data_IF_778559714854
#
_entry.id   IF_778559714854
#
_cell.length_a   1.000
_cell.length_b   1.000
_cell.length_c   1.000
_cell.angle_alpha   90.00
_cell.angle_beta   90.00
_cell.angle_gamma   90.00
#
_symmetry.space_group_name_H-M   'P 1'
#
loop_
_entity.id
_entity.type
_entity.pdbx_description
1 polymer ?
#
# COMPACT_ATOMS: atom_id res chain seq x y z
N UNK A 1 -17.89 7.66 7.60
CA UNK A 1 -17.16 8.59 7.18
C UNK A 1 -16.75 8.94 5.71
N UNK A 2 -16.51 9.94 5.45
CA UNK A 2 -16.60 10.36 3.79
C UNK A 2 -15.75 10.17 3.05
N UNK A 3 -16.04 9.24 1.79
CA UNK A 3 -15.35 9.34 0.65
C UNK A 3 -14.58 10.36 0.10
N UNK A 4 -13.44 10.27 0.12
CA UNK A 4 -11.80 11.87 -0.71
C UNK A 4 -11.50 11.17 -2.16
N UNK A 5 -11.35 12.36 -2.34
CA UNK A 5 -10.78 11.66 -4.29
C UNK A 5 -9.44 12.06 -3.83
N UNK A 6 -8.36 11.69 -4.79
CA UNK A 6 -6.78 11.84 -5.30
C UNK A 6 -6.97 11.81 -6.98
N UNK A 7 -6.55 12.48 -7.96
CA UNK A 7 -6.59 12.60 -9.10
C UNK A 7 -5.47 11.86 -9.20
N UNK A 8 -5.45 11.06 -10.86
CA UNK A 8 -4.34 10.03 -11.04
C UNK A 8 -3.85 10.52 -12.33
N UNK A 9 -2.55 11.12 -12.21
CA UNK A 9 -2.00 11.64 -13.72
C UNK A 9 -0.92 10.35 -14.25
N UNK A 10 -1.42 9.48 -15.28
CA UNK A 10 0.00 8.73 -15.97
C UNK A 10 0.52 9.87 -16.93
N UNK A 11 2.09 9.37 -16.62
CA UNK A 11 2.90 10.08 -17.83
C UNK A 11 3.29 8.51 -18.43
N UNK A 12 4.05 8.75 -20.37
CA UNK A 12 4.65 8.20 -20.71
C UNK A 12 6.28 7.84 -19.88
N UNK A 13 6.65 6.48 -20.02
CA UNK A 13 8.04 6.00 -19.62
C UNK A 13 9.33 6.77 -20.43
N UNK A 14 8.67 7.02 -21.32
CA UNK A 14 9.97 7.62 -22.83
C UNK A 14 9.99 8.69 -22.02
N UNK A 15 8.72 9.79 -21.90
CA UNK A 15 9.05 11.31 -21.24
C UNK A 15 9.60 11.54 -20.23
N UNK A 16 9.96 10.21 -19.45
CA UNK A 16 10.23 10.34 -17.30
C UNK A 16 11.91 10.02 -18.02
N UNK A 17 12.36 8.32 -18.78
CA UNK A 17 13.29 8.16 -18.38
C UNK A 17 14.68 8.14 -19.72
N UNK A 18 13.62 8.81 -20.86
CA UNK A 18 14.33 9.52 -22.35
C UNK A 18 15.24 10.16 -22.43
N UNK A 19 16.67 9.70 -22.44
CA UNK A 19 17.93 10.76 -22.88
C UNK A 19 17.32 10.36 -24.44
N UNK A 20 16.72 12.00 -24.94
CA UNK A 20 16.69 12.47 -25.62
C UNK A 20 17.59 12.53 -27.09
N UNK A 21 17.49 11.52 -28.15
CA UNK A 21 18.49 11.46 -29.30
C UNK A 21 18.21 12.92 -30.08
N UNK A 22 16.99 14.03 -29.91
CA UNK A 22 16.63 15.23 -30.20
C UNK A 22 16.88 16.11 -29.66
N UNK A 23 17.18 17.74 -29.68
CA UNK A 23 17.15 18.50 -28.83
C UNK A 23 15.47 18.76 -28.19
N UNK A 24 14.45 17.71 -27.49
CA UNK A 24 13.56 17.84 -26.95
C UNK A 24 13.44 18.96 -25.87
N UNK A 25 12.58 20.02 -25.87
CA UNK A 25 12.57 20.80 -24.62
C UNK A 25 12.33 19.50 -23.47
N UNK A 26 12.95 19.71 -22.24
CA UNK A 26 12.64 18.88 -21.05
C UNK A 26 11.15 18.54 -20.71
N UNK A 27 10.28 18.00 -21.28
CA UNK A 27 8.91 18.15 -21.24
C UNK A 27 8.26 16.79 -20.95
N UNK A 28 7.52 16.61 -19.80
CA UNK A 28 6.78 15.40 -19.34
C UNK A 28 5.38 15.43 -20.09
N UNK A 29 5.19 14.13 -21.14
CA UNK A 29 3.76 13.69 -21.23
C UNK A 29 3.29 12.94 -21.23
N UNK A 30 1.71 13.52 -20.58
CA UNK A 30 0.62 12.79 -20.36
C UNK A 30 0.76 11.22 -21.17
N UNK A 31 0.48 10.24 -20.77
CA UNK A 31 -0.13 8.99 -21.10
C UNK A 31 -1.61 9.01 -21.30
N UNK A 32 -1.52 8.02 -22.57
CA UNK A 32 -3.07 8.12 -23.38
C UNK A 32 -4.34 7.25 -22.36
N UNK A 33 -3.79 6.97 -21.41
CA UNK A 33 -4.76 6.37 -20.22
C UNK A 33 -5.86 7.55 -19.78
N UNK A 34 -6.79 7.88 -19.47
CA UNK A 34 -7.77 8.54 -18.59
C UNK A 34 -7.73 7.49 -17.63
N UNK A 35 -7.69 8.04 -16.52
CA UNK A 35 -7.54 7.18 -15.05
C UNK A 35 -8.89 8.28 -14.32
N UNK A 36 -9.67 7.35 -13.98
CA UNK A 36 -10.53 7.93 -12.94
C UNK A 36 -9.68 8.37 -11.59
N UNK A 37 -10.54 9.16 -10.82
CA UNK A 37 -9.86 9.62 -10.03
C UNK A 37 -9.87 8.28 -8.49
N UNK A 38 -8.83 8.01 -7.78
CA UNK A 38 -9.29 7.40 -6.46
C UNK A 38 -10.04 7.59 -5.50
N UNK A 39 -10.70 6.66 -5.20
CA UNK A 39 -11.82 6.90 -3.97
C UNK A 39 -10.76 6.37 -3.02
N UNK A 40 -10.77 7.18 -1.45
CA UNK A 40 -10.06 6.86 -0.43
C UNK A 40 -11.13 7.52 1.21
N UNK A 41 -11.15 6.25 1.42
CA UNK A 41 -11.75 6.82 2.61
C UNK A 41 -10.57 6.53 4.25
N UNK A 42 -10.66 7.08 5.27
CA UNK A 42 -10.19 6.47 6.70
C UNK A 42 -9.88 5.31 6.76
N UNK A 43 -11.22 4.34 6.11
CA UNK A 43 -10.60 3.01 6.49
C UNK A 43 -9.83 2.19 5.46
N UNK A 44 -9.37 2.73 4.57
CA UNK A 44 -8.87 2.61 2.96
C UNK A 44 -7.67 2.91 3.77
N UNK A 45 -7.31 3.93 3.99
CA UNK A 45 -6.16 3.96 4.46
C UNK A 45 -5.31 3.92 5.76
N UNK A 46 -6.23 3.51 6.64
CA UNK A 46 -5.61 3.14 7.55
C UNK A 46 -5.23 1.76 7.44
N UNK A 47 -5.90 0.86 6.56
CA UNK A 47 -5.78 -0.71 6.37
C UNK A 47 -4.15 -0.32 5.41
N UNK A 48 -4.35 0.56 4.97
CA UNK A 48 -3.23 0.60 3.65
C UNK A 48 -1.77 1.18 4.31
N UNK A 49 -1.56 1.56 5.46
CA UNK A 49 -0.88 2.06 6.13
C UNK A 49 -0.35 1.30 7.19
N UNK A 50 -1.10 0.86 7.62
CA UNK A 50 -1.16 -0.73 8.06
C UNK A 50 -0.06 -1.92 7.75
N UNK A 51 -0.41 -1.98 6.65
CA UNK A 51 -0.16 -2.93 5.24
C UNK A 51 1.47 -2.34 4.61
N UNK A 52 1.73 -0.88 4.74
CA UNK A 52 2.41 -0.30 4.45
C UNK A 52 3.72 -0.44 5.31
N UNK A 53 3.35 -0.40 6.71
CA UNK A 53 3.98 0.33 7.22
C UNK A 53 5.28 -1.22 8.62
N UNK A 54 4.13 -2.40 8.41
CA UNK A 54 4.33 -3.32 9.26
C UNK A 54 4.98 -4.06 8.35
N UNK A 55 6.70 -4.44 9.11
CA UNK A 55 7.25 -6.03 8.75
C UNK A 55 7.04 -6.77 9.43
N UNK A 56 7.38 -8.77 9.48
CA UNK A 56 7.34 -9.06 10.56
C UNK A 56 8.78 -8.57 11.41
N UNK A 57 8.42 -8.08 12.47
CA UNK A 57 8.95 -7.41 13.38
C UNK A 57 9.21 -9.50 14.34
N UNK A 58 10.38 -9.33 15.29
CA UNK A 58 10.37 -10.41 16.12
C UNK A 58 9.17 -10.11 17.41
N UNK A 59 8.58 -9.02 17.81
CA UNK A 59 7.67 -8.58 19.18
C UNK A 59 6.26 -8.00 18.22
N UNK A 60 5.26 -9.36 18.67
CA UNK A 60 4.19 -9.04 18.51
C UNK A 60 3.87 -7.81 19.15
N UNK A 61 4.11 -7.03 20.35
CA UNK A 61 3.60 -6.14 21.32
C UNK A 61 3.51 -5.00 20.23
N UNK A 62 5.14 -4.54 19.83
CA UNK A 62 5.94 -3.65 18.96
C UNK A 62 4.52 -3.59 17.89
N UNK A 63 4.85 -4.73 17.23
CA UNK A 63 4.19 -4.67 15.55
C UNK A 63 2.46 -3.83 16.17
N UNK A 64 1.69 -4.41 17.17
CA UNK A 64 0.15 -4.16 17.69
C UNK A 64 0.51 -2.56 17.88
N UNK A 65 1.42 -2.23 18.48
CA UNK A 65 1.33 -0.58 18.76
C UNK A 65 1.61 0.36 17.60
N UNK A 66 2.58 0.03 17.07
CA UNK A 66 3.12 0.74 15.15
C UNK A 66 2.31 0.36 14.53
N UNK A 67 0.99 -0.55 14.46
CA UNK A 67 -0.19 -0.46 13.52
C UNK A 67 -1.04 0.65 14.53
N UNK A 68 -1.44 0.76 15.84
CA UNK A 68 -2.22 1.57 16.32
C UNK A 68 -1.84 3.15 15.97
N UNK A 69 -0.39 3.12 16.36
CA UNK A 69 0.11 4.42 15.91
C UNK A 69 -0.10 5.09 14.27
N UNK A 70 0.20 3.91 13.19
CA UNK A 70 -0.28 4.25 12.01
C UNK A 70 -1.62 4.60 11.43
N UNK A 71 -2.54 4.08 12.67
CA UNK A 71 -4.04 4.86 12.51
C UNK A 71 -4.43 6.13 13.26
N UNK A 72 -4.00 5.85 13.81
CA UNK A 72 -3.33 7.52 15.02
C UNK A 72 -2.87 8.63 13.92
N UNK A 73 -1.65 8.24 13.29
CA UNK A 73 -0.78 9.34 12.47
C UNK A 73 -1.80 9.29 11.46
N UNK A 74 -2.82 9.15 10.66
CA UNK A 74 -3.87 8.87 10.04
C UNK A 74 -4.82 10.68 10.43
N UNK A 75 -4.98 10.06 11.58
CA UNK A 75 -6.32 10.80 12.09
C UNK A 75 -5.43 12.27 11.91
N UNK A 76 -4.47 12.41 12.96
CA UNK A 76 -3.59 13.68 12.99
C UNK A 76 -3.10 14.85 11.81
N UNK A 77 -2.57 13.63 10.69
CA UNK A 77 -2.50 14.32 9.30
C UNK A 77 -3.45 14.84 8.69
N UNK A 78 -4.51 14.32 8.28
CA UNK A 78 -5.76 14.21 7.44
C UNK A 78 -6.63 15.09 7.72
N UNK A 79 -7.34 15.97 7.16
CA UNK A 79 -8.39 16.61 6.94
C UNK A 79 -9.66 15.44 6.32
N UNK A 80 -10.26 14.60 7.19
CA UNK A 80 -11.19 14.12 6.60
C UNK A 80 -12.36 14.48 6.53
N UNK A 81 -12.63 15.92 6.68
CA UNK A 81 -14.16 16.54 6.03
C UNK A 81 -13.78 17.07 4.81
N UNK A 82 -12.42 17.31 3.88
CA UNK A 82 -12.52 17.27 2.69
C UNK A 82 -12.81 16.75 1.68
N UNK A 83 -13.87 16.69 0.52
CA UNK A 83 -13.86 15.73 -0.42
C UNK A 83 -12.36 15.16 -1.39
N UNK A 84 -11.49 15.80 -0.80
CA UNK A 84 -10.52 15.46 -1.60
C UNK A 84 -9.47 15.03 -0.34
N UNK A 85 -8.13 14.12 -0.71
CA UNK A 85 -7.45 13.85 0.09
C UNK A 85 -6.37 15.21 0.28
N UNK A 86 -5.98 15.50 1.96
CA UNK A 86 -5.45 16.95 2.07
C UNK A 86 -4.72 16.55 3.22
N UNK A 87 -3.78 17.24 3.44
CA UNK A 87 -3.31 17.66 4.99
C UNK A 87 -3.83 18.30 5.87
N UNK A 88 -4.01 18.55 6.74
CA UNK A 88 -4.79 19.57 7.68
C UNK A 88 -3.97 20.58 8.00
N UNK A 89 -4.47 21.62 7.61
CA UNK A 89 -4.43 23.39 7.37
C UNK A 89 -2.84 23.58 8.43
N UNK A 90 -1.88 24.02 8.34
CA UNK A 90 -0.71 24.28 9.35
C UNK A 90 0.08 23.14 9.43
N UNK A 91 -0.23 21.71 8.61
CA UNK A 91 0.90 20.67 8.85
C UNK A 91 2.26 20.87 7.80
N UNK A 92 2.45 21.99 7.41
CA UNK A 92 4.34 22.32 7.02
C UNK A 92 4.74 23.26 8.05
N UNK A 93 3.70 23.52 8.85
CA UNK A 93 4.32 24.86 10.01
C UNK A 93 4.82 24.30 11.42
N UNK A 94 3.93 23.22 11.47
CA UNK A 94 3.59 22.56 12.94
C UNK A 94 5.23 21.72 12.56
N UNK A 95 5.26 20.58 11.46
CA UNK A 95 6.52 19.64 11.77
C UNK A 95 7.84 20.35 11.17
N UNK A 96 8.70 19.95 11.95
CA UNK A 96 10.03 20.35 11.49
C UNK A 96 10.31 19.31 9.65
N UNK A 97 10.90 19.93 9.36
CA UNK A 97 11.69 19.15 7.74
C UNK A 97 11.72 17.98 7.89
N UNK A 98 12.79 17.31 8.95
CA UNK A 98 12.57 15.69 8.88
C UNK A 98 11.22 14.98 8.99
N UNK A 99 10.62 15.22 10.20
CA UNK A 99 9.23 15.02 10.45
C UNK A 99 8.03 15.19 9.55
N UNK A 100 8.26 16.19 8.51
CA UNK A 100 7.41 15.99 7.37
C UNK A 100 7.53 15.68 6.25
N UNK A 101 8.71 15.58 5.94
CA UNK A 101 9.22 14.76 4.88
C UNK A 101 9.03 13.34 5.34
N UNK A 102 9.11 12.72 6.33
CA UNK A 102 9.02 10.65 7.01
C UNK A 102 7.25 10.96 6.86
N UNK A 103 6.32 11.72 7.68
CA UNK A 103 5.10 11.86 7.26
C UNK A 103 4.63 11.79 6.02
N UNK A 104 5.20 12.60 5.08
CA UNK A 104 4.54 13.20 3.99
C UNK A 104 4.88 11.18 2.93
N UNK A 105 5.96 11.00 3.48
CA UNK A 105 6.58 9.52 2.45
C UNK A 105 5.72 8.49 3.09
N UNK A 106 5.27 8.11 4.29
CA UNK A 106 4.47 7.28 4.95
C UNK A 106 3.09 7.25 4.61
N UNK A 107 2.31 8.46 4.44
CA UNK A 107 1.20 8.58 3.79
C UNK A 107 1.15 8.23 2.05
N UNK A 108 2.19 8.58 1.53
CA UNK A 108 2.30 8.73 0.15
C UNK A 108 2.35 7.37 -0.44
N UNK A 109 2.96 6.67 0.97
CA UNK A 109 3.18 4.89 0.55
C UNK A 109 2.00 4.18 1.05
N UNK A 110 1.14 4.54 1.78
CA UNK A 110 -0.49 4.11 2.29
C UNK A 110 -1.03 4.29 1.13
N UNK A 111 -1.19 5.39 0.40
CA UNK A 111 -1.85 5.76 -1.12
C UNK A 111 -1.47 4.74 -2.48
N UNK A 112 -0.10 4.78 -2.24
CA UNK A 112 0.25 4.19 -3.76
C UNK A 112 0.05 2.25 -3.30
N UNK A 113 -0.19 1.94 -1.95
CA UNK A 113 -0.77 0.94 -1.76
C UNK A 113 -2.43 0.69 -2.46
N UNK A 114 -3.10 1.53 -2.08
CA UNK A 114 -3.87 1.90 -2.56
C UNK A 114 -4.21 1.93 -3.94
N UNK A 115 -3.09 2.92 -4.57
CA UNK A 115 -3.40 2.38 -6.03
C UNK A 115 -2.88 1.77 -6.31
N UNK A 116 -1.91 0.59 -5.80
CA UNK A 116 -1.04 -0.65 -6.77
C UNK A 116 -2.67 -1.86 -6.88
N UNK A 117 -3.31 -1.32 -5.76
CA UNK A 117 -4.38 -2.89 -5.82
C UNK A 117 -5.80 -2.39 -6.72
N UNK A 118 -5.64 -1.09 -6.53
CA UNK A 118 -7.59 -0.68 -7.34
C UNK A 118 -7.65 0.04 -8.69
N UNK A 119 -5.91 0.43 -8.96
CA UNK A 119 -5.83 0.93 -10.18
C UNK A 119 -4.67 0.36 -11.11
N UNK A 120 -4.00 -0.22 -10.75
CA UNK A 120 -3.17 -0.97 -11.28
C UNK A 120 -3.34 -2.37 -11.43
N UNK A 121 -4.19 -2.67 -10.35
CA UNK A 121 -4.84 -4.10 -10.41
C UNK A 121 -4.25 -5.23 -9.85
N UNK A 122 -3.25 -5.59 -9.08
CA UNK A 122 -1.95 -6.08 -7.98
C UNK A 122 -2.98 -6.17 -6.98
N UNK A 123 -3.26 -7.41 -6.84
CA UNK A 123 -3.75 -8.17 -5.28
C UNK A 123 -3.33 -7.60 -3.90
N UNK A 124 -1.60 -8.04 -4.39
CA UNK A 124 -1.03 -8.65 -3.37
C UNK A 124 -0.05 -6.96 -3.81
N UNK A 125 0.37 -6.09 -2.44
CA UNK A 125 1.31 -5.00 -2.24
C UNK A 125 2.26 -5.56 -1.05
N UNK A 126 3.45 -6.04 -1.24
CA UNK A 126 4.27 -6.43 -0.24
C UNK A 126 5.71 -5.99 -0.02
N UNK A 127 6.39 -5.24 0.96
CA UNK A 127 7.34 -4.87 1.02
C UNK A 127 8.73 -5.73 0.17
N UNK A 128 9.44 -4.90 -0.10
CA UNK A 128 10.53 -5.54 -1.04
C UNK A 128 11.67 -6.25 -0.23
N UNK A 129 12.17 -5.63 0.68
CA UNK A 129 12.87 -6.51 1.53
C UNK A 129 12.76 -7.22 2.19
N UNK A 130 11.70 -7.36 2.17
CA UNK A 130 10.52 -8.69 3.29
C UNK A 130 10.53 -9.43 2.15
N UNK A 131 10.04 -9.26 0.99
CA UNK A 131 9.99 -10.25 -0.35
C UNK A 131 11.75 -10.90 -0.21
N UNK A 132 12.38 -10.56 -0.13
CA UNK A 132 13.72 -10.85 -0.48
C UNK A 132 14.13 -11.86 0.63
N UNK A 133 13.70 -11.37 1.96
CA UNK A 133 13.39 -12.35 2.85
C UNK A 133 12.40 -13.37 2.69
N UNK A 134 11.21 -13.65 2.20
CA UNK A 134 10.13 -14.54 1.96
C UNK A 134 11.25 -15.72 0.82
N UNK A 135 11.83 -15.42 0.05
CA UNK A 135 12.15 -16.47 -1.12
C UNK A 135 13.55 -16.09 -0.41
N UNK A 136 13.97 -15.64 0.54
CA UNK A 136 15.75 -16.45 0.70
C UNK A 136 16.92 -15.74 -0.32
N UNK A 137 16.34 -14.47 -0.31
CA UNK A 137 17.26 -13.70 -1.54
C UNK A 137 18.09 -12.55 -0.82
N UNK A 138 19.31 -12.93 -0.41
CA UNK A 138 20.33 -12.04 -0.53
C UNK A 138 20.01 -10.74 -0.23
N UNK A 139 20.02 -9.83 0.80
CA UNK A 139 19.34 -8.12 0.67
C UNK A 139 20.29 -7.68 -0.20
N UNK A 140 19.95 -6.75 -0.47
CA UNK A 140 20.58 -5.80 -1.19
C UNK A 140 21.72 -4.97 -0.65
N UNK A 141 22.40 -4.89 -0.53
CA UNK A 141 23.45 -3.99 0.27
C UNK A 141 23.89 -2.59 -0.64
N UNK A 142 23.89 -2.17 -1.67
CA UNK A 142 24.64 -1.62 -2.55
C UNK A 142 22.87 -0.56 -3.85
N UNK A 143 23.26 0.83 -3.44
CA UNK A 143 22.02 1.43 -4.02
C UNK A 143 20.90 1.41 -3.42
N UNK A 144 19.63 2.32 -4.19
CA UNK A 144 18.63 1.90 -3.38
C UNK A 144 18.06 1.26 -3.59
N UNK A 145 16.34 0.40 -2.90
CA UNK A 145 15.17 -0.35 -3.27
C UNK A 145 14.11 0.53 -3.39
N UNK A 146 13.66 -0.71 -4.37
CA UNK A 146 11.94 -0.06 -4.76
C UNK A 146 11.50 -0.37 -3.22
N UNK A 147 10.43 0.24 -2.31
CA UNK A 147 9.43 0.17 -1.57
C UNK A 147 8.47 -1.30 -1.49
N UNK A 148 8.19 -1.11 -2.94
CA UNK A 148 7.48 -2.62 -3.23
C UNK A 148 7.78 -3.74 -4.21
N UNK A 149 7.27 -4.73 -3.60
CA UNK A 149 6.78 -5.81 -4.90
C UNK A 149 5.07 -5.89 -4.94
N UNK A 150 4.97 -6.08 -6.64
CA UNK A 150 3.49 -6.06 -6.60
C UNK A 150 3.50 -7.88 -7.15
N UNK A 151 2.31 -7.97 -6.76
CA UNK A 151 1.99 -9.36 -7.51
C UNK A 151 0.46 -10.19 -7.50
N UNK A 152 -0.24 -10.56 -8.21
CA UNK A 152 -1.41 -11.31 -7.91
C UNK A 152 -2.61 -10.49 -9.08
N UNK A 153 -1.71 -9.82 -10.39
CA UNK A 153 -2.59 -9.56 -11.62
C UNK A 153 -2.34 -10.60 -12.25
N UNK A 154 -3.88 -10.64 -13.23
CA UNK A 154 -3.69 -11.75 -13.95
C UNK A 154 -3.08 -11.14 -15.57
N UNK A 155 -1.96 -12.42 -16.11
CA UNK A 155 -0.97 -12.14 -17.16
C UNK A 155 -0.19 -11.28 -16.41
N UNK A 156 0.09 -10.79 -15.31
CA UNK A 156 1.18 -10.15 -15.12
C UNK A 156 1.57 -10.62 -13.29
N UNK A 157 3.23 -11.13 -13.64
CA UNK A 157 3.46 -11.64 -12.48
C UNK A 157 4.04 -11.04 -11.21
N UNK A 158 4.77 -10.27 -11.68
CA UNK A 158 5.78 -9.39 -10.66
C UNK A 158 6.24 -8.16 -10.76
N UNK A 159 5.38 -7.44 -10.33
CA UNK A 159 6.22 -6.00 -10.30
C UNK A 159 6.84 -5.43 -9.54
N UNK A 160 7.53 -3.86 -9.72
CA UNK A 160 8.10 -2.89 -8.41
C UNK A 160 7.67 -1.96 -8.49
N UNK A 161 7.15 -1.01 -7.01
CA UNK A 161 6.89 0.41 -7.21
C UNK A 161 7.54 0.92 -6.03
N UNK A 162 7.81 2.02 -6.68
CA UNK A 162 8.40 2.92 -5.56
C UNK A 162 7.23 4.04 -5.39
N UNK A 163 7.34 4.33 -4.40
CA UNK A 163 6.36 5.60 -3.76
C UNK A 163 7.54 7.17 -3.11
N UNK A 164 7.17 7.91 -3.90
CA UNK A 164 7.72 9.41 -3.55
C UNK A 164 6.56 10.04 -3.08
N UNK A 165 6.62 10.38 -1.52
CA UNK A 165 5.66 11.90 -0.88
C UNK A 165 6.15 13.45 -2.08
N UNK A 166 5.55 14.47 -1.56
CA UNK A 166 5.48 15.84 -1.58
C UNK A 166 4.49 16.34 -1.38
N UNK A 167 4.95 17.20 -0.30
CA UNK A 167 4.06 18.13 0.54
C UNK A 167 4.62 19.93 0.58
N UNK A 168 4.84 20.15 -1.17
CA UNK A 168 5.41 21.23 -1.23
C UNK A 168 4.18 22.22 -1.08
N UNK A 169 4.32 23.77 -0.72
CA UNK A 169 2.87 24.98 -0.72
C UNK A 169 2.20 24.97 -2.11
N UNK A 170 2.86 24.63 -3.68
CA UNK A 170 2.89 24.77 -4.71
C UNK A 170 2.95 23.25 -5.60
N UNK A 171 2.50 23.06 -6.64
CA UNK A 171 2.37 22.06 -7.55
C UNK A 171 3.87 22.22 -8.13
N UNK A 172 4.44 20.96 -8.07
CA UNK A 172 5.84 20.64 -8.62
C UNK A 172 5.91 21.13 -9.87
N UNK A 173 6.57 21.84 -10.42
CA UNK A 173 6.75 21.89 -11.91
C UNK A 173 7.38 21.42 -12.73
N UNK A 174 6.91 20.58 -13.87
CA UNK A 174 7.14 20.29 -14.63
C UNK A 174 8.55 19.28 -14.69
N UNK A 175 9.83 19.83 -14.70
CA UNK A 175 10.82 19.64 -14.29
C UNK A 175 11.41 18.65 -12.77
N UNK A 176 10.46 19.48 -11.44
CA UNK A 176 10.69 18.70 -10.25
C UNK A 176 10.27 17.16 -10.78
N UNK A 177 8.79 17.29 -11.02
CA UNK A 177 7.95 15.71 -11.00
C UNK A 177 8.97 14.91 -11.90
N UNK A 178 9.53 15.24 -12.98
CA UNK A 178 9.90 14.06 -13.76
C UNK A 178 11.41 14.09 -13.17
N UNK A 179 11.99 14.92 -12.34
CA UNK A 179 13.62 14.53 -11.48
C UNK A 179 12.84 13.55 -10.51
N UNK A 180 12.12 13.62 -9.58
CA UNK A 180 11.91 13.37 -8.90
C UNK A 180 11.08 11.72 -9.33
N UNK A 181 10.17 11.08 -10.47
CA UNK A 181 10.48 9.92 -11.25
C UNK A 181 11.05 9.27 -11.85
N UNK A 182 12.09 10.24 -12.53
CA UNK A 182 13.28 9.48 -13.26
C UNK A 182 14.22 9.18 -11.85
N UNK A 183 14.22 9.83 -10.74
CA UNK A 183 15.30 9.29 -9.70
C UNK A 183 14.94 7.85 -9.02
N UNK A 184 13.21 7.99 -8.96
CA UNK A 184 12.65 6.93 -8.41
C UNK A 184 13.09 5.04 -9.40
N UNK A 185 13.00 5.92 -10.67
CA UNK A 185 13.26 4.59 -11.76
C UNK A 185 14.10 4.36 -11.44
N UNK A 186 15.25 5.16 -12.02
CA UNK A 186 16.96 4.89 -12.01
C UNK A 186 17.84 4.23 -10.89
N UNK A 187 17.71 4.98 -9.94
CA UNK A 187 18.19 4.49 -8.39
C UNK A 187 17.17 4.02 -7.64
N UNK A 188 16.29 3.77 -7.51
CA UNK A 188 15.34 2.25 -7.13
C UNK A 188 15.03 1.25 -7.61
N UNK A 189 14.01 1.98 -8.39
CA UNK A 189 13.29 0.00 -9.26
C UNK A 189 14.16 -0.27 -10.31
N UNK A 190 15.10 0.52 -11.11
CA UNK A 190 15.79 -0.52 -11.98
C UNK A 190 17.02 -1.20 -11.41
N UNK A 191 17.23 -0.64 -10.25
CA UNK A 191 18.08 -1.23 -9.34
C UNK A 191 17.52 -2.61 -8.75
N UNK A 192 16.58 -2.48 -8.22
CA UNK A 192 16.03 -3.52 -7.51
C UNK A 192 15.44 -4.65 -8.05
N UNK A 193 15.04 -4.00 -9.43
CA UNK A 193 14.91 -5.23 -10.82
C UNK A 193 15.81 -5.88 -11.22
N UNK A 194 17.33 -5.70 -11.19
CA UNK A 194 18.36 -6.25 -11.85
C UNK A 194 18.63 -7.03 -10.58
N UNK A 195 18.71 -6.59 -9.19
CA UNK A 195 19.21 -7.48 -7.93
C UNK A 195 18.23 -8.90 -8.44
N UNK A 196 16.30 -8.71 -8.51
CA UNK A 196 16.08 -9.62 -8.34
C UNK A 196 16.23 -10.54 -9.37
N UNK A 197 16.42 -9.93 -10.32
CA UNK A 197 16.82 -11.01 -11.74
C UNK A 197 17.99 -11.72 -11.65
N UNK A 198 18.88 -10.94 -11.38
CA UNK A 198 20.04 -11.62 -11.47
C UNK A 198 21.10 -12.41 -10.12
N UNK A 199 20.28 -11.96 -9.41
CA UNK A 199 20.36 -12.72 -7.64
C UNK A 199 19.25 -13.24 -7.49
N UNK A 200 17.95 -12.92 -7.09
CA UNK A 200 16.96 -14.23 -6.90
C UNK A 200 16.26 -14.95 -7.65
N UNK A 201 16.88 -14.33 -9.62
CA UNK A 201 16.16 -14.86 -10.54
C UNK A 201 14.33 -15.23 -11.06
N UNK A 202 14.14 -13.83 -10.41
CA UNK A 202 12.58 -13.86 -10.15
C UNK A 202 12.52 -12.82 -11.75
N UNK A 203 11.39 -13.27 -12.58
CA UNK A 203 10.91 -12.55 -13.83
C UNK A 203 10.15 -11.38 -13.62
N UNK A 204 10.67 -9.93 -13.36
CA UNK A 204 10.18 -8.54 -13.11
C UNK A 204 9.45 -8.11 -14.22
N UNK A 205 8.03 -8.12 -14.34
CA UNK A 205 7.14 -7.47 -15.82
C UNK A 205 6.89 -5.91 -15.48
N UNK A 206 7.00 -5.91 -14.19
CA UNK A 206 6.93 -4.28 -14.54
C UNK A 206 7.17 -3.10 -13.45
N UNK A 207 7.51 -2.11 -13.18
CA UNK A 207 8.17 -1.18 -12.38
C UNK A 207 7.63 0.32 -12.35
N UNK A 208 7.13 0.83 -11.37
CA UNK A 208 6.29 1.86 -11.27
C UNK A 208 7.74 2.46 -10.41
N UNK A 209 7.51 4.33 -10.84
CA UNK A 209 7.55 4.91 -10.14
C UNK A 209 6.19 5.92 -10.33
N UNK A 210 6.04 6.40 -8.69
CA UNK A 210 4.88 7.57 -8.58
C UNK A 210 5.34 8.42 -7.19
N UNK A 211 5.33 9.40 -7.91
CA UNK A 211 5.46 10.46 -6.52
C UNK A 211 3.63 11.01 -6.40
N UNK A 212 3.21 10.62 -5.37
CA UNK A 212 1.97 11.88 -4.10
C UNK A 212 2.29 13.08 -3.98
N UNK A 213 1.80 13.55 -4.43
CA UNK A 213 1.33 15.26 -4.05
C UNK A 213 0.51 15.45 -3.16
N UNK A 214 0.46 15.94 -2.13
CA UNK A 214 -0.25 16.11 -1.26
C UNK A 214 -0.43 17.81 -0.95
N UNK A 215 -1.95 18.88 -1.15
CA UNK A 215 -2.21 19.73 -0.41
C UNK A 215 -2.36 19.80 1.14
N UNK A 216 -2.20 20.94 1.41
CA UNK A 216 -3.16 21.12 2.90
C UNK A 216 -4.47 21.50 2.48
N UNK A 217 -5.84 21.26 3.80
CA UNK A 217 -6.96 21.80 3.27
C UNK A 217 -7.39 23.42 3.16
N UNK A 218 -6.36 24.26 3.35
CA UNK A 218 -6.36 25.94 3.17
C UNK A 218 -5.99 25.79 1.66
N UNK A 219 -5.51 24.81 0.85
CA UNK A 219 -4.54 25.24 -0.46
C UNK A 219 -6.00 25.19 -1.51
N UNK A 220 -6.38 25.88 -3.05
CA UNK A 220 -6.89 25.70 -3.50
C UNK A 220 -6.56 24.46 -4.76
N UNK A 221 -5.75 24.23 -4.43
CA UNK A 221 -4.77 22.68 -5.35
C UNK A 221 -5.39 21.58 -5.04
N UNK A 222 -5.67 20.25 -5.28
CA UNK A 222 -5.85 19.26 -5.07
C UNK A 222 -4.99 18.25 -4.83
N UNK A 223 -4.78 16.93 -4.00
CA UNK A 223 -3.20 15.95 -3.74
C UNK A 223 -3.35 15.22 -5.36
N UNK A 224 -2.46 14.84 -5.62
CA UNK A 224 -2.63 14.07 -6.97
C UNK A 224 -1.19 12.71 -6.89
N UNK A 225 -1.71 11.55 -7.45
CA UNK A 225 -0.70 10.86 -7.66
C UNK A 225 -0.18 11.27 -9.39
N UNK A 226 1.19 11.05 -9.36
CA UNK A 226 1.66 11.09 -10.48
C UNK A 226 2.71 9.40 -10.64
N UNK A 227 2.35 9.03 -11.46
CA UNK A 227 3.49 7.72 -12.09
C UNK A 227 3.27 7.74 -13.73
N UNK A 228 4.88 6.84 -13.90
CA UNK A 228 5.16 6.71 -14.94
C UNK A 228 5.01 5.13 -15.61
N UNK A 229 4.14 4.81 -16.51
CA UNK A 229 3.56 3.59 -16.83
C UNK A 229 4.74 3.07 -17.72
N UNK A 230 5.53 2.40 -17.50
CA UNK A 230 6.47 1.17 -18.90
C UNK A 230 5.52 0.12 -19.71
N UNK A 231 6.29 0.17 -20.57
CA UNK A 231 5.51 -0.68 -21.36
C UNK A 231 6.18 -2.14 -20.93
N UNK A 232 5.30 -3.20 -21.56
CA UNK A 232 5.93 -4.50 -20.97
C UNK A 232 5.66 -5.88 -21.78
N UNK A 233 6.64 -6.72 -21.65
CA UNK A 233 6.26 -8.15 -22.17
C UNK A 233 5.55 -8.98 -20.98
N UNK A 234 4.78 -9.55 -21.43
CA UNK A 234 3.63 -10.84 -20.68
C UNK A 234 4.77 -12.57 -20.33
N UNK A 235 4.37 -12.30 -18.80
CA UNK A 235 4.92 -13.42 -18.02
C UNK A 235 3.93 -14.82 -18.08
N UNK A 236 4.76 -15.76 -18.04
CA UNK A 236 4.12 -17.08 -17.08
C UNK A 236 3.51 -16.96 -16.02
N UNK A 237 2.36 -17.60 -15.69
CA UNK A 237 1.40 -17.30 -13.99
C UNK A 237 2.84 -17.89 -12.96
N UNK A 238 3.30 -17.21 -12.07
CA UNK A 238 3.77 -17.81 -10.85
C UNK A 238 2.85 -17.55 -9.71
N UNK A 239 2.28 -18.58 -8.24
CA UNK A 239 1.87 -18.37 -7.61
C UNK A 239 2.37 -17.71 -6.56
N UNK A 240 3.47 -16.97 -6.37
CA UNK A 240 4.54 -16.94 -5.10
C UNK A 240 3.78 -17.59 -3.89
N UNK A 241 3.78 -18.60 -3.47
CA UNK A 241 3.50 -19.11 -2.32
C UNK A 241 3.63 -18.50 -1.13
N UNK A 242 5.00 -18.27 -1.02
CA UNK A 242 5.60 -18.29 -0.05
C UNK A 242 5.59 -16.89 0.54
N UNK A 243 5.36 -15.97 -0.21
CA UNK A 243 5.01 -14.49 -0.06
C UNK A 243 3.33 -14.14 0.18
N UNK A 244 2.84 -15.40 -0.24
CA UNK A 244 1.40 -15.22 0.23
C UNK A 244 0.88 -15.62 1.53
N UNK A 245 2.00 -16.72 2.16
CA UNK A 245 1.64 -17.14 3.30
C UNK A 245 2.15 -16.33 4.52
N UNK A 246 3.31 -15.43 3.94
CA UNK A 246 3.78 -14.55 5.43
C UNK A 246 2.95 -13.36 5.09
N UNK A 247 2.16 -13.03 3.93
CA UNK A 247 1.41 -11.98 3.75
C UNK A 247 0.41 -12.18 5.29
N UNK A 248 -0.35 -13.31 4.45
CA UNK A 248 -1.52 -13.41 5.60
C UNK A 248 -1.32 -13.60 7.01
N UNK A 249 -0.10 -14.43 7.10
CA UNK A 249 -0.06 -14.81 8.83
C UNK A 249 0.69 -13.27 9.31
N UNK A 250 1.29 -12.27 8.71
CA UNK A 250 1.32 -11.32 9.77
C UNK A 250 -0.20 -10.52 9.69
N UNK A 251 -1.19 -10.68 8.91
CA UNK A 251 -2.34 -9.92 9.09
C UNK A 251 -3.36 -10.89 10.26
N UNK A 252 -3.00 -11.89 10.15
CA UNK A 252 -3.51 -12.62 11.42
C UNK A 252 -3.00 -12.46 12.66
N UNK A 253 -1.74 -12.32 12.45
CA UNK A 253 -0.86 -11.73 13.46
C UNK A 253 -1.27 -10.29 14.00
N UNK A 254 -1.82 -9.81 13.62
CA UNK A 254 -1.95 -7.99 13.90
C UNK A 254 -3.55 -8.40 14.66
N UNK A 255 -4.71 -8.65 13.76
CA UNK A 255 -5.93 -8.54 14.27
C UNK A 255 -6.05 -9.50 15.32
N UNK A 256 -5.38 -10.88 16.17
CA UNK A 256 -4.96 -11.52 17.30
C UNK A 256 -5.03 -10.79 18.29
N UNK A 257 -4.33 -9.28 18.59
CA UNK A 257 -3.96 -9.13 19.19
C UNK A 257 -3.60 -9.60 21.38
N UNK A 258 -3.24 -10.65 21.02
CA UNK A 258 -2.47 -11.56 22.03
C UNK A 258 -1.15 -11.74 21.49
N UNK A 259 -0.42 -11.45 23.04
CA UNK A 259 1.05 -12.05 23.37
C UNK A 259 1.00 -13.31 22.97
N UNK A 260 1.28 -13.82 21.92
CA UNK A 260 1.82 -15.29 21.78
C UNK A 260 2.88 -15.80 20.80
N UNK A 261 3.30 -16.68 21.73
CA UNK A 261 4.43 -17.93 21.03
C UNK A 261 4.28 -18.11 19.47
N UNK A 262 5.11 -17.72 18.90
CA UNK A 262 5.30 -18.06 17.42
C UNK A 262 4.84 -19.50 16.84
N UNK A 263 4.62 -20.38 18.02
CA UNK A 263 3.92 -21.60 18.23
C UNK A 263 2.18 -22.08 17.76
N UNK A 264 1.84 -20.91 17.93
CA UNK A 264 0.62 -20.87 17.88
C UNK A 264 -0.41 -21.27 16.78
N UNK A 265 -1.32 -22.58 16.79
CA UNK A 265 -2.08 -22.39 16.28
C UNK A 265 -2.85 -22.03 15.66
N UNK A 266 -3.15 -21.74 14.43
CA UNK A 266 -4.41 -20.36 13.66
C UNK A 266 -5.60 -21.07 14.50
N UNK A 267 -6.31 -21.91 15.05
CA UNK A 267 -7.27 -22.43 15.80
C UNK A 267 -7.29 -21.31 16.77
N UNK A 268 -6.38 -21.27 17.78
CA UNK A 268 -6.16 -20.64 18.99
C UNK A 268 -6.54 -19.34 18.32
N UNK A 269 -5.78 -18.81 17.32
CA UNK A 269 -6.19 -17.30 16.91
C UNK A 269 -7.66 -16.66 16.59
N UNK A 270 -8.50 -17.79 15.82
CA UNK A 270 -9.70 -17.86 15.43
C UNK A 270 -10.53 -17.42 17.03
N UNK A 271 -10.45 -18.18 17.89
CA UNK A 271 -11.58 -18.62 18.70
C UNK A 271 -11.88 -16.90 19.59
N UNK A 272 -10.43 -16.44 19.16
CA UNK A 272 -10.34 -15.12 19.97
C UNK A 272 -10.98 -13.98 18.87
N UNK A 273 -11.54 -14.31 17.76
CA UNK A 273 -11.93 -13.10 17.00
C UNK A 273 -13.89 -12.88 16.83
N UNK A 274 -14.37 -12.43 16.29
CA UNK A 274 -15.58 -12.22 16.08
C UNK A 274 -15.90 -12.84 14.95
N UNK A 275 -17.05 -12.98 14.18
CA UNK A 275 -17.28 -13.53 13.16
C UNK A 275 -18.68 -12.93 12.75
N UNK A 276 -18.51 -12.19 11.78
CA UNK A 276 -19.85 -10.72 10.90
C UNK A 276 -19.63 -11.94 9.57
N UNK A 277 -21.07 -11.28 8.96
CA UNK A 277 -21.46 -11.64 7.43
C UNK A 277 -21.74 -10.63 6.82
N UNK A 278 -21.18 -10.13 5.99
CA UNK A 278 -21.31 -9.17 4.98
C UNK A 278 -21.48 -9.79 3.64
N UNK A 279 -22.49 -9.23 3.02
CA UNK A 279 -23.32 -9.39 1.83
C UNK A 279 -23.14 -11.25 1.41
N UNK A 280 -23.49 -12.31 2.09
CA UNK A 280 -22.78 -13.79 1.95
C UNK A 280 -21.20 -13.81 2.40
N UNK A 281 -20.15 -13.17 2.83
CA UNK A 281 -18.95 -13.48 3.03
C UNK A 281 -18.75 -13.35 4.80
N UNK A 282 -18.17 -14.21 5.18
CA UNK A 282 -17.96 -14.40 6.39
C UNK A 282 -16.44 -13.75 6.55
N UNK A 283 -16.07 -13.31 7.61
CA UNK A 283 -15.22 -12.46 8.06
C UNK A 283 -14.99 -12.63 9.36
N UNK A 284 -13.94 -13.56 10.40
CA UNK A 284 -13.12 -13.21 11.20
C UNK A 284 -12.80 -11.96 11.42
N UNK A 285 -12.89 -10.85 12.85
CA UNK A 285 -12.99 -9.66 13.00
C UNK A 285 -12.52 -9.38 14.17
N UNK A 286 -11.65 -8.43 14.11
CA UNK A 286 -11.44 -8.19 16.28
C UNK A 286 -12.34 -8.06 16.86
N UNK A 287 -12.80 -8.28 17.83
CA UNK A 287 -13.57 -7.97 19.02
C UNK A 287 -13.60 -6.80 19.02
N UNK A 288 -12.73 -6.10 19.35
CA UNK A 288 -12.73 -4.56 20.15
C UNK A 288 -12.00 -3.54 19.15
N UNK A 289 -12.28 -2.23 19.06
CA UNK A 289 -10.87 -1.43 18.31
C UNK A 289 -9.82 -1.26 19.90
N UNK A 290 -8.80 -0.89 19.22
CA UNK A 290 -7.51 -0.28 19.83
C UNK A 290 -8.06 1.00 20.80
N UNK A 291 -8.26 0.55 22.08
CA UNK A 291 -8.09 1.85 22.92
C UNK A 291 -7.68 1.36 24.33
N UNK A 292 -6.69 3.02 24.27
CA UNK A 292 -6.01 3.40 25.81
C UNK A 292 -7.22 4.86 26.60
N UNK A 293 -6.54 4.96 27.33
CA UNK A 293 -7.20 5.91 28.62
C UNK A 293 -7.72 7.19 27.28
N UNK A 294 -6.55 7.95 27.02
CA UNK A 294 -6.82 8.90 25.92
C UNK A 294 -6.91 8.64 24.36
N UNK A 295 -7.15 8.18 24.17
CA UNK A 295 -6.76 7.47 22.44
C UNK A 295 -7.45 6.06 22.24
N UNK A 296 -8.31 6.57 20.73
CA UNK A 296 -8.84 5.32 20.17
C UNK A 296 -8.82 5.24 19.11
N UNK A 297 -8.69 4.11 18.45
CA UNK A 297 -8.56 4.08 16.88
C UNK A 297 -9.84 2.98 16.56
N UNK A 298 -11.00 3.57 16.31
CA UNK A 298 -12.85 3.25 16.08
C UNK A 298 -12.48 2.31 14.69
N UNK A 299 -11.41 1.13 14.44
CA UNK A 299 -11.65 0.47 13.28
C UNK A 299 -11.52 -0.97 14.29
N UNK A 300 -12.14 -1.37 13.62
CA UNK A 300 -11.62 -3.20 13.97
C UNK A 300 -11.07 -3.77 12.49
N UNK A 301 -10.61 -4.87 12.21
CA UNK A 301 -10.07 -5.62 10.85
C UNK A 301 -10.34 -6.59 11.29
N UNK A 302 -10.51 -7.25 9.74
CA UNK A 302 -10.09 -9.04 9.73
C UNK A 302 -10.17 -9.43 8.73
N UNK A 303 -10.23 -10.76 8.77
CA UNK A 303 -9.86 -11.80 7.65
C UNK A 303 -11.11 -12.47 6.90
N UNK A 304 -11.10 -13.06 5.43
CA UNK A 304 -12.50 -13.73 4.96
C UNK A 304 -12.06 -15.42 5.78
N UNK A 305 -12.74 -15.66 6.38
CA UNK A 305 -13.25 -17.02 6.67
C UNK A 305 -12.24 -18.05 5.45
N UNK A 306 -12.94 -18.16 4.28
CA UNK A 306 -12.69 -18.57 3.28
C UNK A 306 -10.99 -18.35 2.94
N UNK A 307 -9.97 -16.93 2.88
CA UNK A 307 -8.93 -17.04 3.33
C UNK A 307 -8.18 -17.88 3.79
N UNK A 308 -8.74 -18.15 5.15
CA UNK A 308 -8.27 -18.56 6.39
C UNK A 308 -8.40 -20.29 6.30
N UNK A 309 -9.20 -20.54 5.86
CA UNK A 309 -9.17 -22.12 5.17
C UNK A 309 -8.70 -22.76 3.95
N UNK A 310 -8.49 -21.51 2.67
CA UNK A 310 -7.66 -22.01 1.84
C UNK A 310 -5.72 -22.12 2.31
N UNK A 311 -5.79 -21.10 3.43
CA UNK A 311 -4.64 -21.24 4.43
C UNK A 311 -4.03 -22.50 5.14
N UNK A 312 -5.29 -22.97 5.69
CA UNK A 312 -5.20 -24.26 6.00
C UNK A 312 -5.04 -25.71 5.51
N UNK A 313 -5.38 -25.16 3.63
CA UNK A 313 -5.56 -26.41 3.23
C UNK A 313 -4.15 -26.17 2.43
N UNK A 314 -3.25 -25.16 2.48
CA UNK A 314 -2.34 -24.77 1.87
C UNK A 314 -2.41 -24.49 0.22
N UNK A 315 -3.46 -24.28 0.20
CA UNK A 315 -4.20 -23.96 -1.44
C UNK A 315 -3.40 -22.92 -1.96
N UNK A 316 -2.44 -22.58 -1.66
CA UNK A 316 -1.63 -20.64 -1.91
C UNK A 316 -2.59 -20.68 -4.01
N UNK A 317 -2.54 -21.40 -5.23
CA UNK A 317 -3.15 -21.42 -5.69
C UNK A 317 -4.60 -21.07 -5.83
N UNK A 318 -5.80 -21.57 -5.47
CA UNK A 318 -6.59 -20.85 -4.63
C UNK A 318 -6.87 -20.09 -4.71
N UNK A 319 -6.27 -19.71 -3.35
CA UNK A 319 -5.67 -17.98 -2.55
C UNK A 319 -5.41 -17.20 -3.54
N UNK A 320 -4.40 -17.04 -4.62
CA UNK A 320 -3.93 -16.45 -5.54
C UNK A 320 -5.13 -16.20 -6.19
N UNK A 321 -5.82 -17.35 -6.86
CA UNK A 321 -6.88 -17.37 -7.86
C UNK A 321 -8.53 -16.37 -7.02
N UNK A 322 -8.49 -16.68 -5.56
CA UNK A 322 -9.23 -15.74 -5.01
C UNK A 322 -10.23 -14.53 -4.71
N UNK A 323 -10.59 -13.76 -5.62
CA UNK A 323 -10.93 -12.35 -6.03
C UNK A 323 -11.83 -12.00 -5.35
N UNK A 324 -11.89 -11.54 -4.39
CA UNK A 324 -13.12 -10.33 -3.50
C UNK A 324 -13.19 -9.11 -4.29
N UNK A 325 -14.42 -8.42 -4.09
CA UNK A 325 -14.54 -7.21 -5.13
C UNK A 325 -14.19 -6.34 -3.83
N UNK A 326 -13.58 -4.85 -4.29
CA UNK A 326 -13.12 -4.00 -3.68
C UNK A 326 -15.03 -3.43 -3.23
N UNK A 327 -15.33 -3.42 -2.23
CA UNK A 327 -16.26 -2.21 -1.67
C UNK A 327 -16.13 -1.74 -0.94
N UNK A 328 -16.71 -0.47 -0.60
CA UNK A 328 -16.65 0.59 -0.10
C UNK A 328 -17.94 0.70 0.98
N UNK A 329 -18.69 0.65 1.55
CA UNK A 329 -19.91 0.92 2.39
C UNK A 329 -20.27 1.76 3.69
N UNK A 330 -21.04 2.05 4.09
CA UNK A 330 -20.77 2.89 5.40
C UNK A 330 -20.40 2.34 6.42
N UNK A 331 -19.07 2.86 7.02
CA UNK A 331 -18.61 2.29 8.19
C UNK A 331 -17.73 1.09 7.63
N UNK A 332 -17.60 0.28 6.60
CA UNK A 332 -16.72 -0.89 6.18
C UNK A 332 -16.17 -0.74 4.98
N UNK A 333 -15.30 -1.69 4.91
CA UNK A 333 -14.01 -1.61 3.42
C UNK A 333 -13.33 -3.06 3.37
N UNK A 334 -14.54 -3.65 2.13
CA UNK A 334 -13.39 -5.25 1.78
C UNK A 334 -12.70 -4.80 0.65
N UNK A 335 -11.57 -5.13 0.93
CA UNK A 335 -10.22 -5.13 -0.03
C UNK A 335 -10.08 -6.34 -1.23
N UNK A 336 -9.55 -6.69 -2.18
CA UNK A 336 -9.57 -7.04 -3.13
C UNK A 336 -8.35 -8.63 -2.35
N UNK A 337 -7.43 -8.57 -1.49
CA UNK A 337 -6.96 -9.57 -1.07
C UNK A 337 -7.98 -10.69 -0.01
N UNK A 338 -9.03 -9.81 0.28
CA UNK A 338 -10.23 -10.70 1.40
C UNK A 338 -10.14 -10.17 2.84
N UNK A 339 -9.29 -9.00 2.88
CA UNK A 339 -9.17 -8.76 4.36
C UNK A 339 -10.13 -7.68 4.47
N UNK A 340 -11.06 -7.22 5.84
CA UNK A 340 -11.77 -6.28 5.74
C UNK A 340 -11.49 -5.07 6.82
N UNK A 341 -12.08 -4.10 6.90
CA UNK A 341 -12.02 -2.99 7.93
C UNK A 341 -13.21 -2.59 7.94
N UNK A 342 -13.67 -2.24 9.44
CA UNK A 342 -15.15 -2.04 9.97
C UNK A 342 -14.76 -0.63 11.21
N UNK A 343 -15.61 0.12 10.64
CA UNK A 343 -15.94 1.15 11.76
C UNK A 343 -16.41 0.99 13.30
N UNK A 344 -16.03 0.73 14.52
CA UNK A 344 -16.34 0.16 15.54
C UNK A 344 -17.49 1.59 16.08
N UNK A 345 -18.47 1.41 16.05
CA UNK A 345 -19.58 2.17 16.34
C UNK A 345 -20.08 2.74 17.57
N UNK A 346 -19.24 2.04 18.46
CA UNK A 346 -19.88 2.09 20.51
C UNK A 346 -19.25 3.51 20.71
N UNK A 347 -19.19 4.80 20.38
CA UNK A 347 -19.04 5.53 20.63
C UNK A 347 -19.23 6.38 21.99
#
# INVERSE_FOLDING_TARGET
>A
MTSQKIKVNEYTSASITGKSTRESPKSINRGSNDHSDLKINFLKLSTAMVKANTTIGQSMLSQAYDIFLSALTLRGLLDCNQSGICLKDGFREKYRDFSKSGRTGELAQAVNYIFAQEKLGFKFVFDYDEFLTAYSIPRKTIGGTPDYVLFGKKNSNLAVLESKGSSTKEELTKPQLRAKLQGAMENQCNLGVLHLQSVGKQRVSNSYASVVELAESSESRVSAIHFADPEYDEFEYETYSGAISNYYIRWLLFINEASLDYTLDIKEIIDTLDIVTYEGIEFYIQMSSYSDRYLRVPVRYGISVKVIELLYQEDYEALYSLDFPTKSLSGLEIFPDGTIAVEDEEI
#
